data_IF_140525147047
#
_entry.id   IF_140525147047
#
_cell.length_a   1.000
_cell.length_b   1.000
_cell.length_c   1.000
_cell.angle_alpha   90.00
_cell.angle_beta   90.00
_cell.angle_gamma   90.00
#
_symmetry.space_group_name_H-M   'P 1'
#
loop_
_entity.id
_entity.type
_entity.pdbx_description
1 polymer ?
#
# COMPACT_ATOMS: atom_id res chain seq x y z
N UNK A 1 -2.00 -9.21 -0.02
CA UNK A 1 -1.84 -9.86 -1.27
C UNK A 1 -2.28 -9.14 -2.27
N UNK A 2 -0.76 -9.32 -3.54
CA UNK A 2 -0.96 -8.00 -4.58
C UNK A 2 -2.19 -8.21 -5.24
N UNK A 3 -2.45 -7.06 -5.49
CA UNK A 3 -4.29 -7.08 -6.46
C UNK A 3 -3.37 -7.18 -7.98
N UNK A 4 -4.00 -8.24 -8.67
CA UNK A 4 -3.56 -8.29 -10.05
C UNK A 4 -4.24 -7.14 -10.68
N UNK A 5 -3.20 -6.20 -11.23
CA UNK A 5 -3.42 -5.04 -12.07
C UNK A 5 -3.54 -5.96 -13.62
N UNK A 6 -4.94 -5.17 -14.17
CA UNK A 6 -4.50 -5.65 -15.58
C UNK A 6 -4.23 -4.13 -16.44
N UNK A 7 -3.64 -4.48 -17.31
CA UNK A 7 -2.98 -3.87 -18.53
C UNK A 7 -4.42 -2.60 -19.02
N UNK A 8 -4.28 -1.44 -19.28
CA UNK A 8 -5.13 -0.79 -18.97
C UNK A 8 -5.65 0.07 -21.17
N UNK A 9 -4.42 -0.94 -21.79
CA UNK A 9 -4.20 -0.68 -23.14
C UNK A 9 -4.72 -1.75 -23.59
N UNK A 10 -4.30 -3.13 -23.23
CA UNK A 10 -4.63 -4.54 -24.07
C UNK A 10 -5.71 -5.84 -23.33
N UNK A 11 -5.63 -5.27 -21.74
CA UNK A 11 -6.39 -6.29 -20.69
C UNK A 11 -5.77 -7.25 -20.48
N UNK A 12 -4.19 -7.48 -20.99
CA UNK A 12 -3.28 -8.77 -20.11
C UNK A 12 -2.91 -8.05 -18.27
N UNK A 13 -2.34 -8.93 -18.22
CA UNK A 13 -2.07 -9.05 -16.64
C UNK A 13 -0.57 -8.52 -16.77
N UNK A 14 -0.15 -7.32 -15.56
CA UNK A 14 0.66 -6.80 -15.89
C UNK A 14 1.49 -7.82 -14.66
N UNK A 15 2.47 -8.00 -14.94
CA UNK A 15 3.66 -8.33 -14.13
C UNK A 15 4.87 -6.99 -13.55
N UNK A 16 5.22 -7.57 -12.05
CA UNK A 16 6.51 -6.41 -11.28
C UNK A 16 7.60 -6.65 -12.12
N UNK A 17 7.92 -6.20 -12.62
CA UNK A 17 9.39 -5.93 -13.33
C UNK A 17 10.18 -6.04 -12.20
N UNK A 18 10.51 -5.27 -11.56
CA UNK A 18 11.56 -5.10 -10.12
C UNK A 18 11.01 -3.15 -9.50
N UNK A 19 11.82 -3.47 -8.39
CA UNK A 19 11.51 -2.15 -7.55
C UNK A 19 12.84 -1.03 -7.54
N UNK A 20 12.42 -0.36 -7.96
CA UNK A 20 13.59 0.90 -8.20
C UNK A 20 13.36 2.01 -7.34
N UNK A 21 15.03 2.70 -7.00
CA UNK A 21 14.76 4.38 -7.04
C UNK A 21 15.05 4.55 -8.09
N UNK A 22 14.07 5.67 -8.49
CA UNK A 22 14.02 6.58 -9.76
C UNK A 22 14.38 7.91 -8.63
N UNK A 23 15.57 8.39 -8.93
CA UNK A 23 16.75 9.62 -8.52
C UNK A 23 15.37 10.69 -9.35
N UNK A 24 15.32 11.46 -8.29
CA UNK A 24 14.19 13.11 -8.90
C UNK A 24 15.57 14.05 -9.24
N UNK A 25 16.66 14.17 -8.75
CA UNK A 25 17.75 14.61 -9.43
C UNK A 25 18.44 14.63 -10.86
N UNK A 26 18.40 15.57 -11.64
CA UNK A 26 18.96 15.81 -13.01
C UNK A 26 20.10 15.73 -12.77
N UNK A 27 20.82 14.43 -13.03
CA UNK A 27 22.11 14.49 -13.24
C UNK A 27 22.88 15.30 -14.11
N UNK A 28 23.46 16.64 -14.28
CA UNK A 28 23.63 17.70 -14.92
C UNK A 28 25.55 17.30 -14.92
N UNK A 29 25.70 16.32 -16.07
CA UNK A 29 27.45 16.40 -16.15
C UNK A 29 28.89 17.73 -16.03
N UNK A 30 27.92 18.33 -15.81
CA UNK A 30 28.53 19.68 -16.19
C UNK A 30 28.65 20.79 -14.15
N UNK A 31 28.39 20.60 -13.31
CA UNK A 31 28.04 21.32 -12.96
C UNK A 31 27.70 20.73 -11.37
N UNK A 32 28.87 20.33 -10.37
CA UNK A 32 28.32 20.14 -8.83
C UNK A 32 27.35 18.76 -8.50
N UNK A 33 27.85 17.67 -8.07
CA UNK A 33 27.26 16.88 -7.09
C UNK A 33 26.59 17.20 -5.85
N UNK A 34 26.32 18.24 -5.54
CA UNK A 34 25.68 18.75 -3.85
C UNK A 34 24.29 19.08 -4.10
N UNK A 35 23.79 19.13 -5.09
CA UNK A 35 22.18 19.27 -5.39
C UNK A 35 21.52 18.43 -5.46
N UNK A 36 21.99 16.77 -6.23
CA UNK A 36 21.18 15.62 -6.54
C UNK A 36 21.14 14.86 -5.57
N UNK A 37 21.96 15.30 -4.05
CA UNK A 37 22.02 14.56 -2.76
C UNK A 37 20.85 14.97 -1.66
N UNK A 38 20.19 16.17 -2.34
CA UNK A 38 19.41 16.30 -1.53
C UNK A 38 17.86 16.53 -2.23
N UNK A 39 17.61 16.08 -3.89
CA UNK A 39 16.56 15.70 -4.53
C UNK A 39 16.78 14.37 -3.97
N UNK A 40 15.59 13.71 -2.94
CA UNK A 40 15.02 12.15 -2.53
C UNK A 40 15.45 11.61 -3.46
N UNK A 41 15.21 9.86 -3.37
CA UNK A 41 14.66 8.95 -4.17
C UNK A 41 13.39 8.68 -4.26
N UNK A 42 12.52 8.77 -5.03
CA UNK A 42 11.26 8.07 -5.42
C UNK A 42 10.91 6.27 -5.21
N UNK A 43 11.00 5.97 -4.48
CA UNK A 43 11.09 4.06 -4.41
C UNK A 43 9.69 3.21 -4.65
N UNK A 44 9.63 3.27 -5.80
CA UNK A 44 8.55 2.40 -7.20
C UNK A 44 8.82 1.39 -7.28
N UNK A 45 7.58 0.68 -7.14
CA UNK A 45 7.24 -0.64 -8.04
C UNK A 45 7.18 -0.13 -9.36
N UNK A 46 7.89 -0.90 -10.72
CA UNK A 46 7.57 -0.75 -11.56
C UNK A 46 7.07 -2.13 -12.13
N UNK A 47 5.81 -2.26 -13.02
CA UNK A 47 4.94 -3.09 -13.77
C UNK A 47 4.89 -2.75 -15.38
N UNK A 48 5.48 -3.77 -15.62
CA UNK A 48 5.43 -4.43 -17.47
C UNK A 48 4.15 -5.43 -17.72
N UNK A 49 3.41 -5.11 -18.87
CA UNK A 49 2.78 -5.92 -19.47
C UNK A 49 3.51 -6.73 -20.45
N UNK A 50 3.23 -7.78 -20.56
CA UNK A 50 4.11 -8.74 -21.53
C UNK A 50 3.87 -8.89 -22.86
N UNK A 51 2.76 -8.59 -23.07
CA UNK A 51 1.91 -8.25 -24.56
C UNK A 51 2.13 -7.34 -25.52
N UNK A 52 1.83 -6.07 -24.82
CA UNK A 52 1.83 -4.64 -25.52
C UNK A 52 3.35 -3.70 -24.70
N UNK A 53 3.95 -4.02 -23.85
CA UNK A 53 5.20 -3.62 -23.17
C UNK A 53 4.69 -2.39 -22.64
N UNK A 54 3.19 -2.02 -21.99
CA UNK A 54 3.13 -1.12 -21.30
C UNK A 54 4.03 -0.89 -19.88
N UNK A 55 4.60 0.38 -19.78
CA UNK A 55 4.93 0.52 -18.16
C UNK A 55 4.07 1.04 -17.35
N UNK A 56 3.27 0.55 -15.90
CA UNK A 56 3.00 1.47 -14.84
C UNK A 56 4.16 1.67 -14.02
N UNK A 57 4.14 2.27 -13.12
CA UNK A 57 4.75 3.20 -11.75
C UNK A 57 4.01 3.33 -10.77
N UNK A 58 4.37 2.59 -9.75
CA UNK A 58 3.29 2.90 -8.77
C UNK A 58 4.05 3.12 -7.12
N UNK A 59 4.19 3.62 -6.86
CA UNK A 59 4.53 4.60 -5.29
C UNK A 59 5.24 2.66 -4.22
N UNK A 60 6.38 2.10 -3.35
CA UNK A 60 6.47 1.03 -3.10
C UNK A 60 5.23 0.76 -2.06
N UNK A 61 4.72 1.41 -1.55
CA UNK A 61 3.94 1.35 -0.41
C UNK A 61 1.82 1.09 -0.62
N UNK A 62 1.80 1.20 -2.52
CA UNK A 62 0.69 1.17 -2.73
C UNK A 62 0.01 -0.35 -2.75
N UNK A 63 0.30 -1.21 -2.26
CA UNK A 63 0.06 -1.83 -2.48
C UNK A 63 -0.17 -2.91 -1.11
N UNK A 64 0.80 -2.64 0.20
CA UNK A 64 0.39 -3.14 1.10
C UNK A 64 -0.22 -2.90 1.97
N UNK A 65 -0.73 -4.18 2.38
CA UNK A 65 -1.95 -3.97 3.52
C UNK A 65 -1.40 -3.25 4.87
N UNK A 66 -2.38 -2.45 4.92
CA UNK A 66 -2.32 -1.41 6.22
C UNK A 66 -1.49 -2.58 7.31
N UNK A 67 0.10 -2.33 7.76
CA UNK A 67 0.53 -2.80 8.79
C UNK A 67 -0.35 -2.10 10.13
N UNK A 68 -1.14 -3.82 10.90
CA UNK A 68 -1.27 -3.96 12.15
C UNK A 68 -0.37 -3.27 13.20
N UNK A 69 -0.33 -1.93 13.25
CA UNK A 69 0.43 -1.65 14.09
C UNK A 69 0.67 -2.32 15.06
N UNK A 70 1.96 -2.79 15.32
CA UNK A 70 2.14 -3.41 16.78
C UNK A 70 1.77 -2.89 17.71
N UNK A 71 0.23 -3.54 18.48
CA UNK A 71 -0.51 -2.93 18.86
C UNK A 71 -1.99 -2.11 19.05
N UNK A 72 -2.23 -2.97 17.82
CA UNK A 72 -3.96 -2.77 17.92
C UNK A 72 -4.56 -4.14 18.55
N UNK A 73 -5.46 -3.71 19.31
CA UNK A 73 -6.42 -4.57 20.52
C UNK A 73 -7.04 -5.70 19.13
N UNK A 74 -7.48 -6.23 19.58
CA UNK A 74 -7.88 -7.84 18.89
C UNK A 74 -9.26 -7.08 18.48
N UNK A 75 -9.87 -7.68 17.73
CA UNK A 75 -11.31 -6.84 17.01
C UNK A 75 -12.52 -8.12 17.15
N UNK A 76 -13.51 -8.02 17.75
CA UNK A 76 -14.69 -8.72 17.84
C UNK A 76 -15.56 -7.64 17.59
N UNK A 77 -16.69 -9.47 16.79
CA UNK A 77 -17.70 -8.75 15.85
C UNK A 77 -19.13 -8.76 17.10
N UNK A 78 -19.83 -8.45 17.05
CA UNK A 78 -20.94 -8.30 17.88
C UNK A 78 -21.97 -9.12 17.58
N UNK A 79 -22.37 -10.21 18.17
CA UNK A 79 -23.07 -10.98 18.08
C UNK A 79 -24.77 -10.84 18.12
N UNK A 80 -25.12 -9.24 18.14
CA UNK A 80 -26.20 -8.80 17.80
C UNK A 80 -26.82 -7.58 16.31
N UNK A 81 -25.57 -7.21 16.34
CA UNK A 81 -25.45 -6.11 15.35
C UNK A 81 -24.16 -6.26 13.88
N UNK A 82 -23.68 -7.43 14.22
CA UNK A 82 -22.46 -7.85 13.53
C UNK A 82 -21.26 -7.13 13.26
N UNK A 83 -21.25 -5.57 13.98
CA UNK A 83 -20.24 -4.42 13.64
C UNK A 83 -18.87 -5.53 14.29
N UNK A 84 -17.82 -5.34 13.59
CA UNK A 84 -16.72 -5.52 14.39
C UNK A 84 -16.27 -4.28 15.22
N UNK A 85 -15.61 -4.23 16.38
CA UNK A 85 -15.01 -3.20 17.88
C UNK A 85 -14.13 -3.63 18.44
N UNK A 86 -13.29 -3.22 18.59
CA UNK A 86 -11.99 -3.72 19.81
C UNK A 86 -12.71 -4.24 20.91
N UNK A 87 -11.78 -5.23 21.37
CA UNK A 87 -12.36 -6.61 22.43
C UNK A 87 -12.24 -6.00 23.92
N UNK A 88 -11.79 -4.51 24.15
CA UNK A 88 -11.72 -3.60 25.54
C UNK A 88 -12.60 -3.14 25.33
N UNK A 89 -13.59 -2.71 24.41
CA UNK A 89 -15.00 -2.11 24.78
C UNK A 89 -15.71 -2.68 25.57
N UNK A 90 -16.82 -2.07 26.62
CA UNK A 90 -17.44 -2.77 27.43
C UNK A 90 -18.74 -2.91 26.79
N UNK A 91 -19.27 -2.07 25.91
CA UNK A 91 -20.42 -2.29 25.03
C UNK A 91 -19.87 -2.14 23.51
N UNK A 92 -20.81 -2.46 22.30
CA UNK A 92 -20.67 -2.36 21.29
C UNK A 92 -20.63 -0.98 21.11
N UNK A 93 -20.22 0.08 20.20
CA UNK A 93 -20.17 1.55 20.37
C UNK A 93 -21.47 1.83 19.26
N UNK A 94 -21.83 0.84 18.28
CA UNK A 94 -22.83 0.91 17.04
C UNK A 94 -24.43 0.66 18.16
N UNK A 95 -24.08 -0.55 18.60
CA UNK A 95 -25.89 -0.80 19.77
C UNK A 95 -25.87 -1.00 20.75
N UNK A 96 -24.61 -0.79 21.57
CA UNK A 96 -25.05 -0.59 23.10
C UNK A 96 -25.17 -1.84 23.91
N UNK A 97 -24.90 -2.94 23.16
CA UNK A 97 -25.08 -4.27 23.76
C UNK A 97 -24.09 -4.51 24.39
N UNK A 98 -24.26 -5.63 25.52
CA UNK A 98 -22.83 -5.73 26.34
C UNK A 98 -21.80 -6.24 25.80
N UNK A 99 -20.38 -6.42 25.62
CA UNK A 99 -19.65 -7.22 25.21
C UNK A 99 -19.34 -8.58 26.21
N UNK A 100 -19.66 -9.76 25.82
CA UNK A 100 -19.91 -10.89 26.05
C UNK A 100 -18.60 -11.61 26.49
N UNK A 101 -17.53 -10.98 25.60
CA UNK A 101 -15.94 -11.36 26.08
C UNK A 101 -14.95 -10.65 26.50
N UNK A 102 -15.59 -10.13 27.40
CA UNK A 102 -15.06 -8.90 28.83
C UNK A 102 -15.42 -9.96 29.71
#
# INVERSE_FOLDING_TARGET
MREDLSCLRCGEKMQLIRREFIQLGKAGVFSGDWGNRLAGALDVDILGCPNCGKLEFFRADWNQEPEEEAGSIAKVSCPYCGHSYDMDDPKCPYCGAKNTRL
#
